data_IF_251803839121
#
_entry.id   IF_251803839121
#
_cell.length_a   1.000
_cell.length_b   1.000
_cell.length_c   1.000
_cell.angle_alpha   90.00
_cell.angle_beta   90.00
_cell.angle_gamma   90.00
#
_symmetry.space_group_name_H-M   'P 1'
#
loop_
_entity.id
_entity.type
_entity.pdbx_description
1 polymer ?
#
# COMPACT_ATOMS: atom_id res chain seq x y z
N UNK A 1 -25.31 -1.08 20.12
CA UNK A 1 -24.61 0.03 19.94
C UNK A 1 -24.03 -0.82 17.96
N UNK A 2 -24.48 -0.07 17.30
CA UNK A 2 -24.11 -0.46 16.41
C UNK A 2 -22.59 -0.39 15.83
N UNK A 3 -21.95 -0.97 15.67
CA UNK A 3 -20.02 -1.71 15.20
C UNK A 3 -20.22 -1.06 13.76
N UNK A 4 -19.89 0.26 14.41
CA UNK A 4 -19.39 0.85 12.48
C UNK A 4 -18.61 0.15 11.73
N UNK A 5 -19.19 -0.61 10.86
CA UNK A 5 -18.24 -1.42 9.81
C UNK A 5 -17.61 -0.52 8.65
N UNK A 6 -16.48 -0.16 8.82
CA UNK A 6 -16.19 0.74 7.51
C UNK A 6 -15.36 -0.02 6.53
N UNK A 7 -16.06 0.22 5.62
CA UNK A 7 -15.74 -0.61 4.09
C UNK A 7 -14.59 0.01 3.51
N UNK A 8 -13.84 -0.61 3.63
CA UNK A 8 -12.29 -0.02 2.65
C UNK A 8 -12.31 -0.99 1.64
N UNK A 9 -12.46 -0.62 0.43
CA UNK A 9 -11.94 -1.19 -0.88
C UNK A 9 -10.78 -0.63 -0.72
N UNK A 10 -9.61 -1.19 -0.69
CA UNK A 10 -7.98 -0.74 -0.81
C UNK A 10 -8.07 -1.74 -2.06
N UNK A 11 -7.74 -1.39 -3.38
CA UNK A 11 -7.06 -2.32 -4.26
C UNK A 11 -6.10 -1.98 -3.88
N UNK A 12 -5.21 -2.87 -2.71
CA UNK A 12 -3.33 -3.06 -2.85
C UNK A 12 -2.34 -3.96 -3.88
N UNK A 13 -2.09 -3.28 -5.00
CA UNK A 13 -1.25 -3.70 -5.96
C UNK A 13 0.16 -3.93 -5.44
N UNK A 14 0.26 -2.90 -4.84
CA UNK A 14 2.00 -3.06 -3.62
C UNK A 14 2.29 -3.92 -4.17
N UNK A 15 1.76 -5.05 -2.69
CA UNK A 15 2.20 -6.20 -1.99
C UNK A 15 1.91 -7.42 -2.81
N UNK A 16 1.30 -7.38 -4.40
CA UNK A 16 1.45 -8.07 -5.09
C UNK A 16 2.16 -8.73 -5.99
N UNK A 17 3.14 -7.30 -6.09
CA UNK A 17 4.31 -7.41 -6.90
C UNK A 17 5.69 -8.00 -6.42
N UNK A 18 5.63 -7.79 -4.90
CA UNK A 18 6.61 -8.37 -4.40
C UNK A 18 6.66 -10.14 -3.84
N UNK A 19 5.86 -10.61 -4.09
CA UNK A 19 5.78 -12.02 -3.86
C UNK A 19 6.53 -12.66 -4.93
N UNK A 20 7.45 -12.60 -5.98
CA UNK A 20 8.07 -13.63 -6.43
C UNK A 20 9.50 -13.29 -6.97
N UNK A 21 10.45 -12.18 -6.51
CA UNK A 21 11.58 -11.70 -6.10
C UNK A 21 12.12 -11.71 -5.00
N UNK A 22 13.31 -11.91 -4.90
CA UNK A 22 13.66 -11.95 -3.61
C UNK A 22 13.89 -10.71 -2.53
N UNK A 23 14.36 -10.75 -1.61
CA UNK A 23 14.62 -9.07 -0.44
C UNK A 23 14.91 -8.10 -0.68
N UNK A 24 15.71 -7.96 -2.10
CA UNK A 24 15.67 -6.82 -2.69
C UNK A 24 15.04 -5.82 -3.63
N UNK A 25 14.73 -4.57 -3.57
CA UNK A 25 13.83 -4.31 -4.52
C UNK A 25 14.62 -3.65 -5.73
N UNK A 26 15.83 -3.65 -5.35
CA UNK A 26 16.83 -3.15 -7.14
C UNK A 26 17.68 -4.61 -7.52
N UNK A 27 16.45 -4.77 -8.66
CA UNK A 27 16.76 -5.82 -9.15
C UNK A 27 17.01 -5.15 -10.66
N UNK A 28 18.14 -4.91 -11.54
CA UNK A 28 17.74 -4.18 -12.75
C UNK A 28 17.39 -4.53 -13.83
N UNK A 29 16.72 -6.31 -13.75
CA UNK A 29 16.66 -7.24 -14.74
C UNK A 29 14.86 -7.07 -15.08
N UNK A 30 14.83 -6.19 -13.44
CA UNK A 30 13.31 -6.08 -13.45
C UNK A 30 11.96 -5.79 -14.59
N UNK A 31 10.81 -6.33 -14.72
CA UNK A 31 10.14 -6.63 -15.70
C UNK A 31 9.52 -5.01 -15.28
N UNK A 32 8.51 -4.22 -16.10
CA UNK A 32 7.60 -3.27 -15.86
C UNK A 32 6.90 -3.01 -14.61
N UNK A 33 6.46 -4.28 -14.00
CA UNK A 33 5.81 -4.35 -12.78
C UNK A 33 6.05 -4.42 -11.35
N UNK A 34 7.57 -4.46 -11.80
CA UNK A 34 8.71 -4.33 -10.23
C UNK A 34 8.96 -3.17 -10.09
N UNK A 35 8.92 -2.80 -8.62
CA UNK A 35 9.68 -0.89 -8.07
C UNK A 35 10.48 -1.06 -9.13
N UNK A 36 11.00 0.60 -9.64
CA UNK A 36 11.75 1.02 -10.23
C UNK A 36 11.84 2.50 -10.02
N UNK A 37 12.34 3.28 -9.79
CA UNK A 37 12.92 4.74 -10.11
C UNK A 37 12.31 5.33 -10.78
N UNK A 38 11.24 6.02 -10.95
CA UNK A 38 10.27 6.85 -11.89
C UNK A 38 8.93 6.22 -11.98
N UNK A 39 9.19 4.42 -11.97
CA UNK A 39 7.48 4.09 -11.39
C UNK A 39 6.59 4.77 -11.27
N UNK A 40 5.56 4.44 -11.89
CA UNK A 40 4.27 4.91 -10.92
C UNK A 40 3.17 4.05 -11.18
N UNK A 41 2.16 4.02 -9.95
CA UNK A 41 0.98 3.80 -9.98
C UNK A 41 -0.30 5.09 -9.99
N UNK A 42 -1.28 4.41 -10.71
CA UNK A 42 -1.79 5.77 -11.06
C UNK A 42 -2.94 4.67 -10.27
N UNK A 43 -4.21 5.15 -9.62
CA UNK A 43 -5.36 4.42 -9.41
C UNK A 43 -6.32 5.87 -9.30
N UNK A 44 -7.17 5.27 -9.87
CA UNK A 44 -8.55 6.00 -9.92
C UNK A 44 -9.95 4.86 -9.18
N UNK A 45 -10.58 6.06 -8.17
CA UNK A 45 -11.56 5.42 -7.15
C UNK A 45 -13.14 6.31 -8.21
N UNK A 46 -14.17 5.04 -8.38
CA UNK A 46 -15.63 5.42 -8.57
C UNK A 46 -16.46 5.15 -7.52
N UNK A 47 -17.51 5.65 -7.41
CA UNK A 47 -18.53 5.27 -6.42
C UNK A 47 -19.64 5.36 -7.87
N UNK A 48 -21.49 5.08 -6.86
CA UNK A 48 -22.37 4.99 -7.38
C UNK A 48 -22.68 6.43 -7.59
N UNK A 49 -21.94 7.43 -7.72
CA UNK A 49 -22.29 8.84 -8.42
C UNK A 49 -21.39 9.68 -9.28
N UNK A 50 -20.25 8.61 -9.70
CA UNK A 50 -19.30 8.85 -10.57
C UNK A 50 -17.97 8.96 -10.04
N UNK A 51 -17.20 9.44 -10.95
CA UNK A 51 -15.80 9.80 -10.32
C UNK A 51 -15.21 10.41 -9.31
N UNK A 52 -14.75 9.71 -8.08
CA UNK A 52 -14.44 10.13 -6.39
C UNK A 52 -13.39 10.85 -6.55
N UNK A 53 -12.45 9.37 -6.77
CA UNK A 53 -11.13 10.23 -6.45
C UNK A 53 -9.78 9.80 -7.41
N UNK A 54 -8.78 10.32 -7.39
CA UNK A 54 -7.67 9.70 -7.94
C UNK A 54 -6.77 10.21 -7.48
N UNK A 55 -5.35 9.04 -7.59
CA UNK A 55 -4.05 8.94 -6.92
C UNK A 55 -2.97 8.42 -8.07
N UNK A 56 -2.00 8.96 -7.57
CA UNK A 56 -0.60 8.49 -7.91
C UNK A 56 0.68 8.19 -6.97
N UNK A 57 1.08 7.06 -6.87
CA UNK A 57 1.78 6.51 -6.33
C UNK A 57 3.04 6.66 -7.63
N UNK A 58 4.25 7.43 -6.76
CA UNK A 58 5.31 7.44 -7.59
C UNK A 58 7.15 6.77 -7.16
N UNK A 59 7.45 6.22 -7.40
CA UNK A 59 8.83 5.78 -6.60
C UNK A 59 9.81 6.25 -6.68
N UNK A 60 10.09 7.12 -6.50
CA UNK A 60 11.26 8.45 -6.29
C UNK A 60 12.84 7.66 -6.04
N UNK A 61 13.03 6.47 -5.26
CA UNK A 61 14.41 5.72 -5.40
C UNK A 61 13.47 4.10 -4.98
N UNK A 62 14.50 3.48 -5.16
CA UNK A 62 15.03 2.02 -5.54
C UNK A 62 15.94 1.64 -4.51
N UNK A 63 16.43 0.68 -3.60
CA UNK A 63 17.55 0.33 -3.20
C UNK A 63 16.95 -1.04 -2.62
N UNK A 64 18.27 -1.61 -2.55
CA UNK A 64 18.04 -2.99 -1.28
C UNK A 64 17.40 -3.02 -0.42
N UNK A 65 17.64 -1.83 0.34
CA UNK A 65 16.95 -1.46 1.87
C UNK A 65 15.90 -1.27 2.25
N UNK A 66 14.85 -0.63 0.83
CA UNK A 66 13.83 -0.09 1.08
C UNK A 66 13.48 0.60 -0.50
N UNK A 67 11.83 1.14 -0.41
CA UNK A 67 11.76 2.05 -1.35
C UNK A 67 11.42 3.39 -0.86
N UNK A 68 11.41 4.43 -1.82
CA UNK A 68 10.83 5.80 -1.21
C UNK A 68 9.98 6.16 -1.82
N UNK A 69 8.85 6.30 -2.02
CA UNK A 69 7.67 7.00 -2.42
C UNK A 69 6.94 7.91 -2.00
N UNK A 70 6.29 8.62 -3.49
CA UNK A 70 5.59 10.20 -3.70
C UNK A 70 4.59 9.33 -3.20
N UNK A 71 3.23 9.54 -2.34
CA UNK A 71 2.00 9.33 -3.08
C UNK A 71 1.41 10.65 -3.10
N UNK A 72 0.23 10.89 -3.58
CA UNK A 72 -0.79 12.32 -4.40
C UNK A 72 -1.85 11.47 -4.49
N UNK A 73 -3.03 12.71 -3.84
CA UNK A 73 -4.20 12.09 -4.21
C UNK A 73 -5.04 13.53 -4.68
N UNK A 74 -6.17 13.47 -5.06
CA UNK A 74 -6.85 14.58 -6.08
C UNK A 74 -7.90 14.64 -4.29
N UNK A 75 -7.84 14.13 -2.82
CA UNK A 75 -8.32 14.45 -2.09
C UNK A 75 -7.11 15.36 -1.35
N UNK A 76 -6.81 15.58 -1.99
CA UNK A 76 -5.43 16.74 -0.84
C UNK A 76 -4.50 15.83 0.24
N UNK A 77 -4.11 14.81 -0.10
CA UNK A 77 -3.46 13.93 0.60
C UNK A 77 -1.41 14.28 -0.11
N UNK A 78 -0.85 14.58 0.19
CA UNK A 78 0.61 14.85 -0.61
C UNK A 78 1.56 13.91 0.97
N UNK A 79 2.42 13.08 0.33
CA UNK A 79 3.10 12.24 1.49
C UNK A 79 4.26 11.79 0.46
N UNK A 80 5.49 11.88 1.11
CA UNK A 80 6.50 11.40 0.96
C UNK A 80 6.95 10.51 1.99
N UNK A 81 7.46 9.33 1.88
CA UNK A 81 7.56 8.31 2.76
C UNK A 81 8.81 7.28 1.77
N UNK A 82 9.79 6.24 3.17
CA UNK A 82 10.35 5.22 3.25
C UNK A 82 9.89 4.34 3.67
N UNK A 83 9.75 3.18 2.61
CA UNK A 83 9.48 1.58 3.45
C UNK A 83 10.84 0.65 3.22
N UNK A 84 10.86 0.43 4.26
CA UNK A 84 12.05 -0.79 4.06
C UNK A 84 11.43 -2.07 4.08
N UNK A 85 12.34 -2.85 3.20
CA UNK A 85 12.53 -4.24 2.60
C UNK A 85 11.86 -5.11 3.78
N UNK A 86 12.81 -5.47 5.03
CA UNK A 86 12.17 -6.01 6.08
C UNK A 86 10.34 -5.39 6.60
N UNK A 87 10.22 -4.03 6.26
CA UNK A 87 8.97 -4.02 7.22
C UNK A 87 7.90 -4.20 5.85
N UNK A 88 8.12 -3.95 4.65
CA UNK A 88 7.15 -4.66 3.25
C UNK A 88 6.62 -6.19 3.78
N UNK A 89 7.94 -7.00 4.16
CA UNK A 89 7.57 -8.06 4.30
C UNK A 89 6.48 -8.61 5.49
N UNK A 90 6.92 -7.91 6.74
CA UNK A 90 6.39 -8.37 8.04
C UNK A 90 5.70 -7.60 8.84
N UNK A 91 5.25 -5.99 8.15
CA UNK A 91 4.75 -5.09 8.80
C UNK A 91 3.28 -5.59 9.20
N UNK A 92 2.57 -4.83 10.52
CA UNK A 92 1.00 -5.05 10.78
C UNK A 92 0.29 -3.90 10.67
N UNK A 93 1.43 -2.76 11.17
CA UNK A 93 0.85 -1.81 11.44
C UNK A 93 0.24 -0.51 10.07
N UNK A 94 -0.95 0.16 10.07
CA UNK A 94 -1.46 0.49 9.05
C UNK A 94 -1.80 1.99 9.27
N UNK A 95 -1.23 3.03 8.39
CA UNK A 95 -1.50 4.33 9.05
C UNK A 95 -3.08 4.93 8.61
N UNK A 96 -3.72 5.10 9.21
CA UNK A 96 -4.86 6.06 8.81
C UNK A 96 -5.12 7.58 8.23
N UNK A 97 -4.01 7.59 8.94
CA UNK A 97 -4.03 9.64 8.97
C UNK A 97 -2.52 9.96 8.66
N UNK A 98 -2.32 11.23 7.56
CA UNK A 98 -0.89 11.38 7.46
C UNK A 98 -0.99 12.92 8.06
N UNK A 99 0.27 13.44 8.93
CA UNK A 99 0.15 14.57 8.42
C UNK A 99 1.80 14.70 8.39
N UNK A 100 2.23 16.34 8.51
CA UNK A 100 3.14 16.85 7.69
C UNK A 100 4.41 16.71 9.24
N UNK A 101 4.26 16.32 10.18
CA UNK A 101 5.46 16.35 11.45
C UNK A 101 5.72 14.85 11.31
N UNK A 102 4.58 13.67 10.68
CA UNK A 102 5.01 12.45 10.87
C UNK A 102 6.24 12.24 10.31
N UNK A 103 7.34 10.96 10.60
CA UNK A 103 8.51 10.81 10.22
C UNK A 103 8.52 10.21 8.69
N UNK A 104 9.11 10.76 8.37
CA UNK A 104 9.63 10.01 6.23
C UNK A 104 9.11 8.46 6.60
N UNK A 105 10.30 7.68 7.39
CA UNK A 105 10.02 6.42 7.88
C UNK A 105 9.43 6.20 8.69
N UNK A 106 8.10 5.34 8.73
CA UNK A 106 8.04 4.67 10.50
C UNK A 106 7.75 3.10 9.97
N UNK A 107 8.52 2.89 11.73
CA UNK A 107 9.00 1.44 11.71
C UNK A 107 7.71 0.70 11.51
N UNK A 108 8.27 -0.69 10.56
CA UNK A 108 6.62 -1.62 11.28
C UNK A 108 5.51 -1.03 10.77
N UNK A 109 5.42 -0.56 9.80
CA UNK A 109 4.67 -0.36 8.43
C UNK A 109 5.37 -0.16 7.09
N UNK A 110 4.08 -0.63 6.27
CA UNK A 110 4.24 -0.01 4.23
C UNK A 110 4.02 1.49 4.59
N UNK A 111 3.59 2.44 5.55
CA UNK A 111 3.19 3.35 5.08
C UNK A 111 1.58 3.36 4.37
N UNK A 112 1.44 3.84 3.65
CA UNK A 112 0.44 3.20 2.46
C UNK A 112 -0.38 2.26 1.99
N UNK A 113 -0.02 1.39 2.66
CA UNK A 113 -0.30 -0.26 2.31
C UNK A 113 -0.21 -1.08 3.61
N UNK A 114 -0.13 -2.85 3.29
CA UNK A 114 -0.06 -3.43 4.26
C UNK A 114 0.83 -4.23 3.83
N UNK A 115 1.69 -5.24 4.74
CA UNK A 115 2.46 -5.72 4.15
C UNK A 115 1.96 -7.20 3.77
N UNK A 116 3.20 -8.07 3.07
CA UNK A 116 2.88 -9.67 2.42
C UNK A 116 2.55 -10.48 3.19
N UNK A 117 3.04 -10.52 4.73
CA UNK A 117 2.20 -11.63 5.57
C UNK A 117 1.19 -11.08 5.65
N UNK A 118 -0.10 -10.05 5.90
CA UNK A 118 -0.57 -9.28 6.36
C UNK A 118 -1.56 -9.68 4.85
N UNK A 119 -1.28 -9.85 3.67
CA UNK A 119 -1.90 -10.26 2.68
C UNK A 119 -2.28 -12.00 2.56
N UNK A 120 -0.99 -12.63 2.79
CA UNK A 120 -1.21 -13.92 2.98
C UNK A 120 -2.15 -14.70 4.07
N UNK A 121 -2.02 -13.44 5.26
CA UNK A 121 -3.05 -13.82 5.92
C UNK A 121 -4.53 -14.08 5.53
N UNK A 122 -4.98 -12.50 4.85
CA UNK A 122 -6.12 -12.61 4.84
C UNK A 122 -6.31 -13.35 3.57
N UNK A 123 -5.48 -13.60 2.58
CA UNK A 123 -5.65 -14.76 1.75
C UNK A 123 -6.64 -16.24 2.16
N UNK A 124 -5.58 -16.56 3.17
CA UNK A 124 -5.70 -17.80 3.76
C UNK A 124 -6.62 -18.21 4.89
N UNK A 125 -7.05 -16.79 5.84
CA UNK A 125 -8.05 -17.04 6.81
C UNK A 125 -8.73 -15.76 6.47
N UNK A 126 -9.35 -15.10 5.47
CA UNK A 126 -9.88 -13.76 5.18
C UNK A 126 -9.83 -13.01 6.25
N UNK A 127 -9.04 -13.00 7.40
CA UNK A 127 -8.89 -12.53 8.08
C UNK A 127 -7.39 -11.89 8.65
N UNK A 128 -6.90 -10.54 8.89
CA UNK A 128 -5.93 -10.67 9.55
C UNK A 128 -5.43 -9.32 10.88
N UNK A 129 -4.70 -9.62 11.58
CA UNK A 129 -4.71 -8.67 12.81
C UNK A 129 -3.93 -7.75 12.33
N UNK A 130 -4.50 -6.23 12.38
CA UNK A 130 -3.27 -4.98 12.63
C UNK A 130 -3.28 -4.25 13.51
N UNK A 131 -2.36 -3.36 13.59
CA UNK A 131 -2.28 -2.00 14.32
C UNK A 131 -2.77 -0.68 13.61
N UNK A 132 -3.92 0.00 14.02
CA UNK A 132 -4.40 0.91 13.25
C UNK A 132 -3.33 2.15 14.07
N UNK A 133 -2.52 3.16 13.06
CA UNK A 133 -1.64 4.45 13.59
C UNK A 133 -2.90 5.64 12.89
N UNK A 134 -3.47 6.14 14.02
CA UNK A 134 -4.36 7.09 13.83
C UNK A 134 -3.81 8.49 14.09
N UNK A 135 -3.14 8.93 14.47
CA UNK A 135 -2.33 10.61 14.73
C UNK A 135 -1.06 10.21 14.19
N UNK A 136 -0.70 11.66 14.53
CA UNK A 136 0.82 11.57 14.48
C UNK A 136 2.10 11.40 15.27
N UNK A 137 1.56 11.33 16.54
CA UNK A 137 2.15 11.04 17.61
C UNK A 137 2.38 9.66 17.75
N UNK A 138 1.76 8.40 16.82
CA UNK A 138 1.94 7.32 16.29
C UNK A 138 1.27 6.10 17.09
N UNK A 139 -0.24 7.14 18.29
CA UNK A 139 -0.58 6.25 18.73
C UNK A 139 -1.38 5.25 17.85
N UNK A 140 -1.58 3.81 18.25
CA UNK A 140 -2.00 2.99 18.03
C UNK A 140 -3.48 2.60 18.52
N UNK A 141 -4.30 1.81 17.98
CA UNK A 141 -5.21 1.00 18.54
C UNK A 141 -5.37 -0.71 17.76
N UNK A 142 -5.45 -1.85 18.10
CA UNK A 142 -5.97 -2.99 17.63
C UNK A 142 -7.02 -2.70 17.25
N UNK A 143 -6.70 -3.48 15.67
CA UNK A 143 -7.64 -3.93 14.82
C UNK A 143 -7.49 -5.11 13.72
N UNK A 144 -9.06 -5.68 13.06
CA UNK A 144 -8.87 -6.51 11.84
C UNK A 144 -9.04 -6.34 10.70
N UNK A 145 -8.51 -6.43 9.64
CA UNK A 145 -8.93 -6.54 8.53
C UNK A 145 -9.50 -7.72 8.06
N UNK A 146 -10.74 -7.68 7.16
CA UNK A 146 -11.75 -8.90 6.90
C UNK A 146 -11.65 -8.31 5.16
N UNK A 147 -11.37 -9.33 5.06
CA UNK A 147 -11.38 -9.60 3.58
C UNK A 147 -12.99 -10.07 2.85
N UNK A 148 -13.60 -9.25 2.55
CA UNK A 148 -15.12 -8.65 1.66
C UNK A 148 -15.53 -9.66 0.61
N UNK A 149 -14.33 -9.86 -0.26
CA UNK A 149 -14.65 -10.28 -1.32
C UNK A 149 -12.77 -10.62 -2.23
N UNK A 150 -12.88 -12.58 -2.36
CA UNK A 150 -12.26 -13.26 -2.34
C UNK A 150 -11.81 -13.32 -4.11
N UNK A 151 -12.79 -12.73 -5.53
CA UNK A 151 -12.79 -13.38 -6.68
C UNK A 151 -12.87 -12.33 -7.30
N UNK A 152 -12.25 -11.08 -7.35
CA UNK A 152 -12.38 -9.95 -7.58
C UNK A 152 -11.09 -10.76 -8.73
N UNK A 153 -11.30 -10.16 -10.19
CA UNK A 153 -10.34 -10.34 -11.16
C UNK A 153 -10.39 -9.10 -11.34
N UNK A 154 -8.59 -8.65 -11.58
CA UNK A 154 -8.06 -7.36 -11.95
C UNK A 154 -7.66 -7.40 -13.91
N UNK A 155 -7.96 -6.73 -14.76
CA UNK A 155 -7.98 -6.76 -16.03
C UNK A 155 -6.06 -6.43 -16.02
N UNK A 156 -5.58 -6.85 -16.71
CA UNK A 156 -4.35 -6.19 -16.64
C UNK A 156 -4.45 -6.16 -18.55
N UNK A 157 -4.24 -4.59 -18.68
CA UNK A 157 -3.83 -3.90 -20.11
C UNK A 157 -2.10 -3.84 -19.82
N UNK A 158 -1.54 -4.29 -21.22
CA UNK A 158 -0.11 -3.90 -20.72
C UNK A 158 -0.26 -3.26 -22.24
N UNK A 159 -0.18 -1.66 -22.23
CA UNK A 159 0.26 -1.24 -23.79
C UNK A 159 1.65 -0.94 -23.68
N UNK A 160 1.99 -1.39 -24.95
CA UNK A 160 3.35 -1.57 -25.00
C UNK A 160 3.72 -0.31 -26.09
N UNK A 161 4.44 0.98 -25.39
CA UNK A 161 4.70 1.71 -26.97
C UNK A 161 6.19 1.66 -27.37
N UNK A 162 5.92 0.91 -28.53
CA UNK A 162 7.28 1.10 -28.89
C UNK A 162 7.66 2.37 -29.97
#
# INVERSE_FOLDING_TARGET
MNNARVRIVILFFIASVMGSAGPSFADERSGPLLPHTGGQIATAFSNHFGPDAESSLTFTAVSADGLSVKYVSTRGLVVQRTIRSADAQMARSYVMGYAAKMPTTIPNTTSLGISFACLQELRNNRRATISLVYDADLNSIPGELTLVESDIKVPLIVEDHV
#
